data_IF_835869967924
#
_entry.id   IF_835869967924
#
_cell.length_a   1.000
_cell.length_b   1.000
_cell.length_c   1.000
_cell.angle_alpha   90.00
_cell.angle_beta   90.00
_cell.angle_gamma   90.00
#
_symmetry.space_group_name_H-M   'P 1'
#
loop_
_entity.id
_entity.type
_entity.pdbx_description
1 polymer ?
#
# COMPACT_ATOMS: atom_id res chain seq x y z
N UNK A 1 13.54 46.91 -9.91
CA UNK A 1 13.39 45.31 -10.08
C UNK A 1 13.04 44.29 -8.68
N UNK A 2 11.61 45.04 -8.40
CA UNK A 2 11.30 44.26 -7.08
C UNK A 2 11.18 42.45 -6.83
N UNK A 3 11.94 41.84 -5.59
CA UNK A 3 11.56 40.74 -5.44
C UNK A 3 10.24 39.98 -5.77
N UNK A 4 9.98 39.19 -6.13
CA UNK A 4 8.85 38.23 -6.85
C UNK A 4 8.78 37.05 -5.89
N UNK A 5 9.94 36.66 -5.33
CA UNK A 5 10.05 35.26 -4.63
C UNK A 5 9.17 35.07 -3.10
N UNK A 6 7.93 35.28 -3.24
CA UNK A 6 7.00 35.08 -2.16
C UNK A 6 7.33 33.55 -2.13
N UNK A 7 7.76 32.81 -0.78
CA UNK A 7 7.90 31.61 -0.41
C UNK A 7 6.13 31.30 -0.22
N UNK A 8 5.47 30.48 -1.41
CA UNK A 8 4.38 29.82 -0.83
C UNK A 8 4.20 29.12 -0.11
N UNK A 9 3.52 28.95 1.06
CA UNK A 9 3.34 28.13 2.25
C UNK A 9 2.70 26.75 1.90
N UNK A 10 3.36 26.06 1.72
CA UNK A 10 3.16 24.80 1.03
C UNK A 10 1.99 23.88 1.74
N UNK A 11 0.87 24.56 1.04
CA UNK A 11 -0.47 24.33 1.81
C UNK A 11 -0.36 22.26 2.32
N UNK A 12 -0.12 22.33 3.09
CA UNK A 12 0.07 20.52 3.36
C UNK A 12 -1.07 19.72 3.12
N UNK A 13 -1.26 19.26 1.76
CA UNK A 13 -1.90 18.26 1.22
C UNK A 13 -2.67 17.65 1.98
N UNK A 14 -3.88 17.47 2.34
CA UNK A 14 -4.83 16.49 3.00
C UNK A 14 -4.86 14.60 2.57
N UNK A 15 -3.94 14.78 1.19
CA UNK A 15 -3.42 13.60 1.19
C UNK A 15 -2.17 13.18 1.56
N UNK A 16 -2.27 12.10 2.15
CA UNK A 16 -0.88 11.12 2.63
C UNK A 16 0.09 10.84 1.40
N UNK A 17 1.31 10.60 1.77
CA UNK A 17 1.96 10.16 0.66
C UNK A 17 1.64 8.68 0.32
N UNK A 18 0.92 7.80 1.45
CA UNK A 18 0.52 6.48 1.42
C UNK A 18 -0.75 6.66 0.71
N UNK A 19 -1.91 7.71 0.48
CA UNK A 19 -2.76 7.60 -0.42
C UNK A 19 -2.50 7.90 -1.93
N UNK A 20 -1.19 8.61 -2.02
CA UNK A 20 -0.72 9.03 -3.41
C UNK A 20 -0.26 7.33 -4.18
N UNK A 21 0.52 6.32 -3.10
CA UNK A 21 1.11 5.59 -3.34
C UNK A 21 -0.11 4.31 -3.89
N UNK A 22 -1.21 4.43 -2.87
CA UNK A 22 -2.43 3.37 -3.33
C UNK A 22 -3.03 3.80 -4.44
N UNK A 23 -3.37 5.48 -4.91
CA UNK A 23 -3.27 5.83 -6.24
C UNK A 23 -2.93 5.57 -7.55
N UNK A 24 -1.71 5.55 -7.19
CA UNK A 24 -0.66 4.88 -8.49
C UNK A 24 -0.90 3.66 -8.73
N UNK A 25 -1.20 2.64 -7.70
CA UNK A 25 -1.18 1.42 -7.52
C UNK A 25 -2.48 0.80 -8.99
N UNK A 26 -3.35 1.93 -7.98
CA UNK A 26 -5.20 1.46 -8.66
C UNK A 26 -4.65 1.82 -10.05
N UNK A 27 -4.29 3.23 -10.53
CA UNK A 27 -4.51 3.19 -11.41
C UNK A 27 -3.54 2.63 -12.51
N UNK A 28 -2.49 1.64 -12.14
CA UNK A 28 -1.15 0.84 -12.74
C UNK A 28 -2.22 -0.41 -13.26
N UNK A 29 -3.07 -0.83 -12.11
CA UNK A 29 -4.11 -1.85 -12.03
C UNK A 29 -5.10 -1.51 -13.10
N UNK A 30 -5.31 -0.35 -13.24
CA UNK A 30 -6.88 -0.28 -14.22
C UNK A 30 -6.41 0.08 -15.35
N UNK A 31 -4.94 0.12 -15.91
CA UNK A 31 -3.92 0.39 -17.49
C UNK A 31 -3.87 -1.13 -17.58
N UNK A 32 -3.88 -2.36 -16.76
CA UNK A 32 -3.33 -3.30 -16.99
C UNK A 32 -4.60 -4.01 -17.47
N UNK A 33 -5.79 -3.89 -17.25
CA UNK A 33 -7.12 -4.25 -17.30
C UNK A 33 -7.46 -3.09 -18.28
N UNK A 34 -7.26 -2.01 -18.92
CA UNK A 34 -7.53 -1.54 -20.22
C UNK A 34 -6.68 -2.60 -21.57
N UNK A 35 -5.93 -2.62 -21.09
CA UNK A 35 -4.67 -3.57 -22.04
C UNK A 35 -4.71 -4.96 -22.08
N UNK A 36 -5.76 -5.88 -21.30
CA UNK A 36 -6.25 -6.75 -21.58
C UNK A 36 -7.42 -7.36 -22.50
N UNK A 37 -8.35 -5.95 -21.98
CA UNK A 37 -9.49 -5.84 -22.79
C UNK A 37 -9.14 -5.94 -24.16
N UNK A 38 -8.42 -4.64 -24.39
CA UNK A 38 -7.53 -4.59 -25.70
C UNK A 38 -6.93 -5.69 -26.23
N UNK A 39 -6.31 -6.58 -25.59
CA UNK A 39 -5.53 -7.79 -26.63
C UNK A 39 -6.66 -8.77 -27.00
N UNK A 40 -8.02 -8.97 -26.31
CA UNK A 40 -9.04 -9.90 -25.77
C UNK A 40 -9.94 -9.68 -27.17
N UNK A 41 -10.43 -8.18 -27.54
CA UNK A 41 -10.84 -8.09 -28.70
C UNK A 41 -10.04 -8.18 -29.97
N UNK A 42 -8.69 -8.21 -29.79
CA UNK A 42 -7.88 -8.12 -31.11
C UNK A 42 -7.72 -9.75 -31.39
N UNK A 43 -7.58 -10.24 -30.42
CA UNK A 43 -7.17 -12.00 -30.26
C UNK A 43 -8.44 -12.51 -30.70
N UNK A 44 -10.10 -12.17 -30.46
CA UNK A 44 -11.39 -12.40 -31.50
C UNK A 44 -11.12 -12.25 -33.30
N UNK A 45 -10.79 -11.16 -33.08
CA UNK A 45 -10.78 -10.40 -34.60
C UNK A 45 -9.35 -11.57 -35.11
N UNK A 46 -8.64 -11.55 -34.63
CA UNK A 46 -7.56 -12.43 -35.29
C UNK A 46 -7.48 -13.88 -35.53
N UNK A 47 -8.59 -14.24 -34.63
CA UNK A 47 -9.28 -15.67 -34.52
C UNK A 47 -10.46 -15.89 -35.80
N UNK A 48 -11.12 -15.11 -36.20
CA UNK A 48 -12.31 -14.51 -37.40
C UNK A 48 -11.49 -14.72 -38.74
N UNK A 49 -10.08 -13.85 -38.11
CA UNK A 49 -9.52 -13.87 -39.70
C UNK A 49 -8.56 -15.04 -39.89
N UNK A 50 -8.23 -15.80 -39.04
CA UNK A 50 -7.25 -17.04 -39.40
C UNK A 50 -8.65 -18.23 -39.40
N UNK A 51 -9.34 -18.25 -39.32
CA UNK A 51 -10.73 -19.14 -39.93
C UNK A 51 -10.82 -18.61 -41.71
N UNK A 52 -11.11 -17.15 -41.67
CA UNK A 52 -10.86 -17.37 -43.21
C UNK A 52 -10.21 -17.54 -44.14
N UNK A 53 -8.59 -17.52 -43.30
CA UNK A 53 -7.51 -17.68 -44.08
C UNK A 53 -7.20 -19.24 -44.82
N UNK A 54 -7.80 -19.75 -43.18
CA UNK A 54 -7.83 -21.06 -43.73
C UNK A 54 -9.26 -21.68 -44.74
N UNK A 55 -9.62 -21.13 -44.72
CA UNK A 55 -10.89 -21.44 -46.22
C UNK A 55 -10.67 -21.02 -47.20
N UNK A 56 -9.89 -19.46 -47.44
CA UNK A 56 -9.28 -19.38 -48.55
C UNK A 56 -8.30 -20.28 -49.18
N UNK A 57 -7.61 -21.30 -48.46
CA UNK A 57 -6.79 -22.19 -48.38
C UNK A 57 -5.08 -21.70 -47.90
N UNK A 58 -4.98 -20.09 -47.62
CA UNK A 58 -3.74 -19.32 -47.20
C UNK A 58 -2.77 -20.00 -46.06
N UNK A 59 -2.42 -20.99 -46.33
CA UNK A 59 -2.28 -22.20 -44.49
C UNK A 59 -0.90 -21.49 -43.96
N UNK A 60 -0.29 -20.33 -45.02
CA UNK A 60 1.02 -19.76 -44.17
C UNK A 60 0.74 -18.79 -43.22
N UNK A 61 -0.25 -18.30 -44.10
CA UNK A 61 -0.98 -16.36 -43.06
C UNK A 61 -1.67 -16.76 -42.17
N UNK A 62 -2.31 -18.07 -41.96
CA UNK A 62 -2.90 -18.72 -40.68
C UNK A 62 -1.78 -19.26 -39.72
N UNK A 63 -0.95 -19.68 -40.01
CA UNK A 63 0.02 -20.40 -39.30
C UNK A 63 0.63 -19.22 -38.69
N UNK A 64 0.85 -17.74 -39.09
CA UNK A 64 1.38 -16.47 -38.47
C UNK A 64 0.95 -16.45 -37.61
N UNK A 65 -0.88 -16.05 -37.91
CA UNK A 65 -1.72 -15.52 -37.20
C UNK A 65 -1.83 -16.38 -35.69
N UNK A 66 -1.55 -17.64 -35.86
CA UNK A 66 -1.98 -18.38 -34.83
C UNK A 66 -0.53 -18.28 -33.79
N UNK A 67 0.81 -18.08 -34.41
CA UNK A 67 2.25 -18.08 -33.61
C UNK A 67 1.47 -16.20 -32.86
N UNK A 68 0.95 -15.13 -33.54
CA UNK A 68 1.13 -13.99 -32.62
C UNK A 68 -0.14 -14.29 -31.95
N UNK A 69 -1.30 -14.85 -32.12
CA UNK A 69 -2.61 -15.35 -31.15
C UNK A 69 -1.52 -15.58 -29.88
N UNK A 70 -0.55 -17.18 -29.84
CA UNK A 70 0.09 -18.03 -28.86
C UNK A 70 0.95 -16.86 -27.92
N UNK A 71 1.68 -15.75 -28.84
CA UNK A 71 2.38 -14.84 -28.03
C UNK A 71 1.81 -13.99 -27.29
N UNK A 72 0.28 -13.46 -27.97
CA UNK A 72 -0.37 -12.26 -27.28
C UNK A 72 -1.38 -12.79 -26.02
N UNK A 73 -1.32 -14.51 -26.03
CA UNK A 73 -1.80 -15.55 -24.68
C UNK A 73 -0.82 -15.36 -23.89
N UNK A 74 0.35 -15.42 -24.12
CA UNK A 74 1.55 -15.24 -23.04
C UNK A 74 1.48 -13.77 -22.47
N UNK A 75 1.26 -13.28 -23.48
CA UNK A 75 1.09 -11.80 -22.85
C UNK A 75 0.32 -11.49 -21.51
N UNK A 76 -1.04 -11.95 -21.69
CA UNK A 76 -2.41 -11.92 -21.05
C UNK A 76 -1.80 -12.80 -19.44
N UNK A 77 -1.47 -13.66 -19.47
CA UNK A 77 -1.12 -14.48 -18.52
C UNK A 77 0.14 -14.04 -17.43
N UNK A 78 1.11 -12.96 -18.08
CA UNK A 78 2.37 -12.07 -17.87
C UNK A 78 0.72 -11.24 -17.09
N UNK A 79 0.50 -10.13 -17.55
CA UNK A 79 -0.66 -9.46 -17.38
C UNK A 79 -1.84 -9.91 -15.68
N UNK A 80 -1.98 -10.95 -16.06
CA UNK A 80 -2.57 -11.70 -14.97
C UNK A 80 -1.82 -11.89 -13.96
N UNK A 81 -0.43 -12.48 -13.94
CA UNK A 81 0.21 -12.22 -12.96
C UNK A 81 0.88 -10.75 -12.18
N UNK A 82 0.84 -10.29 -13.08
CA UNK A 82 1.01 -9.14 -12.53
C UNK A 82 0.24 -7.86 -11.85
N UNK A 83 -1.11 -8.36 -11.87
CA UNK A 83 -2.50 -7.86 -11.65
C UNK A 83 -2.50 -8.57 -10.01
N UNK A 84 -2.01 -9.67 -9.71
CA UNK A 84 -1.96 -10.34 -8.30
C UNK A 84 -1.11 -10.01 -7.54
N UNK A 85 0.04 -9.98 -8.68
CA UNK A 85 1.38 -8.88 -7.17
C UNK A 85 0.69 -7.33 -6.75
N UNK A 86 0.25 -6.73 -7.80
CA UNK A 86 -0.36 -5.59 -7.50
C UNK A 86 -1.64 -5.37 -6.49
N UNK A 87 -2.17 -6.39 -6.29
CA UNK A 87 -3.20 -6.71 -5.40
C UNK A 87 -3.05 -7.00 -4.17
N UNK A 88 -1.29 -8.10 -3.99
CA UNK A 88 -0.97 -8.09 -2.97
C UNK A 88 -0.37 -7.03 -2.38
N UNK A 89 0.64 -6.04 -3.48
CA UNK A 89 0.68 -4.81 -2.90
C UNK A 89 0.27 -3.89 -2.27
N UNK A 90 -0.94 -4.07 -2.46
CA UNK A 90 -2.22 -2.97 -2.44
C UNK A 90 -2.36 -3.33 -0.49
N UNK A 91 -2.70 -4.67 -0.22
CA UNK A 91 -2.92 -5.37 1.24
C UNK A 91 -1.98 -5.11 1.85
N UNK A 92 -0.92 -5.36 1.63
CA UNK A 92 0.48 -4.37 2.52
C UNK A 92 0.70 -3.61 2.67
N UNK A 93 0.33 -2.45 1.70
CA UNK A 93 0.13 -1.20 2.34
C UNK A 93 -0.85 -1.19 3.19
N UNK A 94 -2.03 -1.31 3.24
CA UNK A 94 -2.96 -1.01 3.89
C UNK A 94 -2.84 -1.94 5.34
N UNK A 95 -2.27 -3.11 5.38
CA UNK A 95 -2.15 -3.78 6.25
C UNK A 95 -0.69 -2.93 7.33
N UNK A 96 0.32 -2.46 6.33
CA UNK A 96 1.33 -1.58 7.15
C UNK A 96 0.95 -0.27 7.64
N UNK A 97 -0.28 0.11 7.33
CA UNK A 97 -1.00 1.63 7.59
C UNK A 97 -1.75 1.06 9.50
N UNK A 98 -2.12 -0.35 9.43
CA UNK A 98 -2.35 -0.75 10.46
C UNK A 98 -1.37 -1.28 11.74
N UNK A 99 -0.65 -1.95 10.58
CA UNK A 99 0.46 -1.51 12.08
C UNK A 99 1.37 -0.68 12.56
N UNK A 100 1.22 0.68 11.83
CA UNK A 100 1.89 1.86 12.56
C UNK A 100 0.54 2.69 13.76
N UNK A 101 -0.30 2.17 13.05
CA UNK A 101 -1.43 2.95 14.12
C UNK A 101 -1.71 1.89 15.49
N UNK A 102 -1.04 0.48 14.99
CA UNK A 102 -0.90 -0.20 16.26
C UNK A 102 0.57 -0.15 17.16
N UNK A 103 1.52 0.48 16.53
CA UNK A 103 2.36 0.93 16.93
C UNK A 103 2.52 2.35 17.48
N UNK A 104 1.81 3.32 17.08
CA UNK A 104 1.00 4.51 17.90
C UNK A 104 0.49 4.16 19.59
N UNK A 105 -0.35 3.43 19.11
CA UNK A 105 -1.00 3.02 20.78
C UNK A 105 -0.35 2.47 21.41
N UNK A 106 0.77 1.39 21.21
CA UNK A 106 1.56 1.17 21.90
C UNK A 106 2.53 1.92 22.52
N UNK A 107 2.86 3.18 21.69
CA UNK A 107 3.50 3.96 22.21
C UNK A 107 2.73 5.20 23.70
N UNK A 108 1.44 5.30 22.94
CA UNK A 108 0.47 6.28 24.09
C UNK A 108 0.59 5.42 25.34
N UNK A 109 0.18 3.75 24.91
CA UNK A 109 0.34 2.98 26.15
C UNK A 109 1.59 3.35 27.33
N UNK A 110 2.55 3.63 26.50
CA UNK A 110 3.90 3.15 26.79
C UNK A 110 4.15 4.45 27.88
N UNK A 111 4.34 5.54 27.63
CA UNK A 111 3.67 6.94 27.96
C UNK A 111 2.71 7.15 29.48
N UNK A 112 1.28 6.63 28.71
CA UNK A 112 0.66 6.09 29.98
C UNK A 112 1.08 5.44 30.87
N UNK A 113 1.70 4.42 31.47
CA UNK A 113 2.45 3.46 32.05
C UNK A 113 3.78 3.85 32.84
N UNK A 114 4.72 4.73 31.94
CA UNK A 114 5.64 5.77 32.59
C UNK A 114 5.04 6.56 33.78
N UNK A 115 3.79 7.79 33.35
CA UNK A 115 3.30 8.35 33.82
C UNK A 115 2.81 7.93 35.43
N UNK A 116 1.62 6.62 35.13
CA UNK A 116 1.92 5.82 36.32
C UNK A 116 2.76 5.36 37.70
N UNK A 117 3.88 5.07 36.63
CA UNK A 117 5.35 4.61 37.31
C UNK A 117 5.56 5.62 38.19
N UNK A 118 5.56 6.53 37.49
CA UNK A 118 6.08 8.33 38.36
C UNK A 118 5.09 8.44 39.50
N UNK A 119 3.81 8.46 39.13
CA UNK A 119 2.97 8.69 40.76
C UNK A 119 3.12 7.69 41.53
N UNK A 120 3.26 6.23 41.38
CA UNK A 120 3.55 5.17 42.20
C UNK A 120 5.16 5.57 43.23
N UNK A 121 6.21 5.68 42.38
CA UNK A 121 7.08 6.50 43.02
C UNK A 121 7.02 7.31 43.74
N UNK A 122 6.84 8.42 43.59
CA UNK A 122 6.36 9.51 44.43
C UNK A 122 5.62 9.10 45.56
N UNK A 123 4.42 8.83 45.34
CA UNK A 123 3.52 8.15 46.86
C UNK A 123 4.33 6.86 47.26
N UNK A 124 5.24 6.28 47.27
CA UNK A 124 6.35 5.59 47.74
C UNK A 124 7.61 6.09 48.51
N UNK A 125 7.64 7.23 48.33
CA UNK A 125 8.51 8.65 48.44
C UNK A 125 7.74 8.83 49.76
N UNK A 126 6.96 9.18 49.46
CA UNK A 126 5.88 10.21 50.36
C UNK A 126 5.74 8.55 51.28
N UNK A 127 5.30 7.91 51.51
CA UNK A 127 5.30 6.45 52.62
C UNK A 127 6.33 6.26 53.28
N UNK A 128 7.40 6.30 52.43
CA UNK A 128 8.83 6.19 53.65
C UNK A 128 9.48 7.12 54.67
N UNK A 129 8.99 8.47 53.89
CA UNK A 129 9.08 9.98 54.63
C UNK A 129 8.67 9.72 56.02
N UNK A 130 6.81 8.99 55.83
CA UNK A 130 5.97 8.83 56.57
C UNK A 130 6.75 8.26 57.81
N UNK A 131 6.82 7.08 57.31
CA UNK A 131 7.61 5.40 57.92
C UNK A 131 9.02 5.89 59.13
N UNK A 132 10.00 6.72 58.33
CA UNK A 132 10.49 7.64 58.66
C UNK A 132 10.44 8.47 60.10
N UNK A 133 9.59 9.45 59.83
CA UNK A 133 9.31 10.59 60.87
C UNK A 133 8.95 10.03 62.45
N UNK A 134 7.27 8.76 61.50
CA UNK A 134 7.29 8.27 62.69
C UNK A 134 7.78 6.97 63.87
N UNK A 135 8.94 6.82 63.10
CA UNK A 135 9.81 5.42 63.84
C UNK A 135 11.32 6.70 64.22
N UNK A 136 11.07 7.94 63.95
CA UNK A 136 12.03 9.00 64.68
C UNK A 136 11.24 9.68 66.22
N UNK A 137 9.70 9.77 65.74
CA UNK A 137 8.99 9.91 66.53
C UNK A 137 8.89 9.26 68.26
N UNK A 138 8.54 7.86 67.42
CA UNK A 138 8.67 6.32 68.46
C UNK A 138 9.32 6.19 69.29
N UNK A 139 10.76 7.24 68.86
CA UNK A 139 12.06 6.69 69.42
C UNK A 139 12.12 7.89 70.71
N UNK A 140 11.30 8.95 70.71
CA UNK A 140 11.60 10.14 71.71
C UNK A 140 10.81 9.44 72.96
#
# INVERSE_FOLDING_TARGET
>A
MGALFGKSKKVQSRVTEHDKAVLQLKQQRDKIKQYQRRIEQTLEKDRQLARKLLQDGKKDRAKLLLRKKRFQEQILQKADGQLENLERLVHDLEFSTIEMEVINGLKVGNEALKKVHEVLNVDEVERILEETREGIEKQR
#
